data_IF_644582345329
#
_entry.id   IF_644582345329
#
_cell.length_a   1.000
_cell.length_b   1.000
_cell.length_c   1.000
_cell.angle_alpha   90.00
_cell.angle_beta   90.00
_cell.angle_gamma   90.00
#
_symmetry.space_group_name_H-M   'P 1'
#
loop_
_entity.id
_entity.type
_entity.pdbx_description
1 polymer ?
#
# COMPACT_ATOMS: atom_id res chain seq x y z
N UNK A 1 10.95 -3.23 -19.27
CA UNK A 1 9.41 -3.56 -19.84
C UNK A 1 8.86 -3.43 -18.14
N UNK A 2 9.91 -3.83 -16.94
CA UNK A 2 9.17 -3.26 -15.79
C UNK A 2 8.82 -2.35 -15.25
N UNK A 3 9.79 -1.21 -15.54
CA UNK A 3 9.44 0.84 -15.34
C UNK A 3 8.16 0.76 -15.56
N UNK A 4 7.72 0.18 -17.54
CA UNK A 4 6.63 0.82 -17.75
C UNK A 4 4.90 -0.41 -17.09
N UNK A 5 5.41 -1.54 -16.69
CA UNK A 5 4.81 -2.38 -15.48
C UNK A 5 4.34 -1.12 -14.34
N UNK A 6 4.41 -0.29 -13.89
CA UNK A 6 4.71 0.53 -12.56
C UNK A 6 3.49 1.84 -12.92
N UNK A 7 3.65 2.09 -14.89
CA UNK A 7 3.54 3.70 -14.67
C UNK A 7 1.69 3.73 -14.46
N UNK A 8 1.77 4.44 -13.21
CA UNK A 8 -0.05 4.54 -12.94
C UNK A 8 -1.14 4.78 -14.30
N UNK A 9 -0.33 5.39 -15.54
CA UNK A 9 -1.60 5.23 -16.43
C UNK A 9 -2.04 4.62 -17.37
N UNK A 10 -0.80 3.41 -17.17
CA UNK A 10 -0.54 2.27 -18.04
C UNK A 10 -2.13 1.62 -17.99
N UNK A 11 -3.05 1.29 -19.13
CA UNK A 11 -3.91 0.31 -19.29
C UNK A 11 -2.98 -1.04 -19.55
N UNK A 12 -2.76 -0.77 -21.34
CA UNK A 12 -2.36 -2.12 -21.75
C UNK A 12 -1.11 -1.89 -22.36
N UNK A 13 -0.17 -3.13 -23.17
CA UNK A 13 1.05 -2.58 -23.88
C UNK A 13 0.98 -3.41 -24.98
N UNK A 14 1.31 -3.07 -26.07
CA UNK A 14 1.15 -3.49 -27.35
C UNK A 14 2.90 -3.61 -28.02
N UNK A 15 2.95 -4.90 -28.67
CA UNK A 15 4.29 -4.71 -29.62
C UNK A 15 3.34 -4.67 -31.24
N UNK A 16 3.79 -3.78 -31.59
CA UNK A 16 3.33 -3.22 -33.33
C UNK A 16 4.52 -4.68 -34.14
N UNK A 17 3.50 -5.20 -34.65
CA UNK A 17 4.15 -6.16 -35.85
C UNK A 17 4.07 -5.82 -37.14
N UNK A 18 4.33 -6.59 -37.92
CA UNK A 18 4.46 -6.51 -39.12
C UNK A 18 2.98 -6.29 -39.79
N UNK A 19 2.91 -6.04 -40.46
CA UNK A 19 1.24 -5.28 -41.42
C UNK A 19 0.14 -4.32 -40.16
N UNK A 20 1.06 -3.59 -39.42
CA UNK A 20 -0.10 -3.02 -38.96
C UNK A 20 -0.81 -3.55 -37.47
N UNK A 21 -0.41 -5.08 -37.33
CA UNK A 21 -1.08 -5.56 -36.07
C UNK A 21 -0.65 -5.04 -35.03
N UNK A 22 -1.33 -5.03 -33.88
CA UNK A 22 -1.11 -5.25 -32.19
C UNK A 22 -1.42 -6.64 -31.65
N UNK A 23 0.18 -7.08 -31.18
CA UNK A 23 0.18 -8.29 -30.30
C UNK A 23 0.08 -7.77 -28.80
N UNK A 24 -1.14 -8.14 -28.05
CA UNK A 24 -0.82 -7.39 -26.40
C UNK A 24 0.48 -8.52 -25.93
N UNK A 25 0.88 -7.54 -25.00
CA UNK A 25 2.07 -8.05 -24.67
C UNK A 25 1.88 -8.21 -22.80
N UNK A 26 2.02 -9.81 -22.53
CA UNK A 26 2.13 -9.96 -21.03
C UNK A 26 3.07 -9.83 -20.34
N UNK A 27 3.54 -9.00 -19.48
CA UNK A 27 4.52 -8.17 -18.38
C UNK A 27 4.85 -8.96 -17.15
N UNK A 28 3.67 -9.78 -16.85
CA UNK A 28 3.58 -10.23 -15.60
C UNK A 28 2.68 -9.25 -14.53
N UNK A 29 2.65 -9.69 -12.91
CA UNK A 29 2.04 -9.29 -12.26
C UNK A 29 3.19 -8.03 -11.97
N UNK A 30 2.85 -7.06 -11.96
CA UNK A 30 4.01 -6.33 -11.24
C UNK A 30 3.47 -5.61 -9.71
N UNK A 31 2.46 -6.17 -9.73
CA UNK A 31 1.97 -5.33 -8.40
C UNK A 31 2.06 -6.78 -7.18
N UNK A 32 2.64 -5.93 -5.75
CA UNK A 32 2.74 -6.96 -4.90
C UNK A 32 1.45 -7.48 -4.38
N UNK A 33 0.18 -6.82 -4.05
CA UNK A 33 -0.85 -7.44 -4.24
C UNK A 33 -1.64 -7.07 -5.02
N UNK A 34 -2.91 -7.83 -4.94
CA UNK A 34 -3.82 -7.39 -6.48
C UNK A 34 -4.50 -5.97 -6.21
N UNK A 35 -4.67 -6.15 -7.46
CA UNK A 35 -5.54 -4.36 -7.47
C UNK A 35 -6.88 -3.69 -6.83
N UNK A 36 -7.67 -4.90 -6.26
CA UNK A 36 -8.93 -4.89 -5.51
C UNK A 36 -8.19 -4.18 -4.38
N UNK A 37 -6.79 -4.88 -3.55
CA UNK A 37 -7.15 -3.94 -2.23
C UNK A 37 -7.35 -2.46 -1.70
N UNK A 38 -6.84 -1.89 -2.59
CA UNK A 38 -7.45 -0.38 -2.72
C UNK A 38 -8.63 0.09 -3.00
N UNK A 39 -9.32 -1.05 -4.02
CA UNK A 39 -10.63 -0.66 -4.63
C UNK A 39 -11.73 -1.00 -4.00
N UNK A 40 -11.74 -1.90 -3.89
CA UNK A 40 -13.48 -2.82 -2.35
C UNK A 40 -13.89 -1.66 -1.71
N UNK A 41 -13.15 -1.50 -0.56
CA UNK A 41 -13.57 -0.62 0.68
C UNK A 41 -13.78 0.64 -0.08
N UNK A 42 -15.63 0.81 -0.13
CA UNK A 42 -15.98 1.92 -0.72
C UNK A 42 -16.63 3.00 -0.05
N UNK A 43 -16.50 4.19 0.45
CA UNK A 43 -16.89 5.01 1.54
C UNK A 43 -17.14 6.51 1.05
N UNK A 44 -18.07 7.21 1.44
CA UNK A 44 -17.88 9.09 1.02
C UNK A 44 -17.01 9.60 1.10
N UNK A 45 -16.36 10.07 -0.25
CA UNK A 45 -15.22 11.05 0.46
C UNK A 45 -13.77 10.04 0.13
N UNK A 46 -13.95 8.77 -0.53
CA UNK A 46 -13.02 8.44 -0.86
C UNK A 46 -11.88 8.80 -1.75
N UNK A 47 -10.60 9.15 -1.46
CA UNK A 47 -9.72 9.21 -2.97
C UNK A 47 -9.60 8.24 -3.79
N UNK A 48 -9.36 8.47 -4.94
CA UNK A 48 -9.65 7.39 -6.00
C UNK A 48 -8.11 6.81 -5.45
N UNK A 49 -7.86 5.91 -5.98
CA UNK A 49 -6.85 4.73 -5.96
C UNK A 49 -5.67 5.13 -6.88
N UNK A 50 -6.59 5.20 -8.35
CA UNK A 50 -5.47 6.10 -9.28
C UNK A 50 -5.08 7.32 -9.29
N UNK A 51 -5.65 8.01 -8.62
CA UNK A 51 -4.92 9.73 -8.18
C UNK A 51 -4.00 9.06 -7.33
N UNK A 52 -4.18 8.21 -6.73
CA UNK A 52 -3.20 8.28 -5.10
C UNK A 52 -1.81 7.59 -5.72
N UNK A 53 -2.56 6.51 -6.82
CA UNK A 53 -1.21 5.81 -7.55
C UNK A 53 -0.41 7.48 -8.09
N UNK A 54 -1.03 7.74 -9.15
CA UNK A 54 -0.15 8.80 -9.77
C UNK A 54 0.24 9.29 -9.24
N UNK A 55 -0.29 10.42 -7.79
CA UNK A 55 0.55 11.14 -6.73
C UNK A 55 1.99 10.20 -5.98
N UNK A 56 1.32 8.96 -5.72
CA UNK A 56 2.97 8.33 -5.72
C UNK A 56 3.91 8.48 -6.46
N UNK A 57 3.38 8.22 -7.34
CA UNK A 57 4.45 7.93 -8.63
C UNK A 57 5.17 9.16 -8.68
N UNK A 58 4.42 10.05 -8.59
CA UNK A 58 5.23 11.89 -8.75
C UNK A 58 5.95 12.07 -7.41
N UNK A 59 5.59 11.39 -6.58
CA UNK A 59 6.47 11.81 -5.26
C UNK A 59 7.73 11.13 -5.56
N UNK A 60 7.80 9.47 -5.76
CA UNK A 60 8.52 9.06 -5.74
C UNK A 60 9.49 9.74 -6.67
N UNK A 61 9.55 10.04 -8.18
CA UNK A 61 10.27 10.30 -9.22
C UNK A 61 10.37 11.83 -8.82
N UNK A 62 10.21 12.48 -8.16
CA UNK A 62 10.48 13.61 -7.65
C UNK A 62 11.44 13.38 -6.18
N UNK A 63 11.67 12.56 -5.92
CA UNK A 63 12.19 12.38 -4.18
C UNK A 63 14.01 11.74 -4.69
N UNK A 64 14.83 11.45 -3.78
CA UNK A 64 15.93 11.18 -3.54
C UNK A 64 15.80 9.92 -4.31
N UNK A 65 14.44 8.86 -3.42
CA UNK A 65 14.40 7.54 -3.66
C UNK A 65 13.82 7.06 -5.02
N UNK A 66 13.70 7.87 -5.78
CA UNK A 66 13.61 7.68 -7.16
C UNK A 66 14.11 6.40 -7.89
N UNK A 67 15.55 5.82 -7.30
CA UNK A 67 15.89 4.55 -7.99
C UNK A 67 16.22 3.67 -6.85
N UNK A 68 15.26 3.61 -5.80
CA UNK A 68 15.90 2.90 -4.27
C UNK A 68 15.45 1.58 -4.91
N UNK A 69 16.54 0.59 -4.62
CA UNK A 69 16.07 -0.81 -5.08
C UNK A 69 15.15 -1.68 -3.63
N UNK A 70 15.26 -0.79 -2.77
CA UNK A 70 14.70 -1.62 -1.41
C UNK A 70 13.20 -0.94 -0.81
N UNK A 71 12.24 -2.11 -0.27
CA UNK A 71 11.15 -1.38 -0.21
C UNK A 71 10.81 0.19 0.69
N UNK A 72 10.46 1.11 0.05
CA UNK A 72 10.09 2.47 0.51
C UNK A 72 9.41 2.24 1.68
N UNK A 73 9.11 2.98 2.61
CA UNK A 73 7.75 3.37 3.84
C UNK A 73 7.40 4.56 3.31
N UNK A 74 6.19 4.53 3.36
CA UNK A 74 5.08 5.82 2.84
C UNK A 74 4.21 6.00 4.69
N UNK A 75 4.60 7.45 4.53
CA UNK A 75 4.18 8.20 5.71
C UNK A 75 2.63 8.93 5.34
N UNK A 76 1.69 8.20 6.28
CA UNK A 76 0.28 9.02 5.98
C UNK A 76 -0.23 9.46 7.11
N UNK A 77 -0.03 10.96 7.80
CA UNK A 77 -0.54 11.07 8.58
C UNK A 77 -1.99 11.86 8.92
N UNK A 78 -2.60 11.27 8.09
CA UNK A 78 -3.93 11.60 8.18
C UNK A 78 -5.10 10.76 7.36
N UNK A 79 -4.84 9.31 7.65
CA UNK A 79 -4.78 8.59 6.78
C UNK A 79 -6.33 8.09 6.46
N UNK A 80 -7.19 8.96 7.27
CA UNK A 80 -8.71 7.95 7.00
C UNK A 80 -8.52 6.59 6.95
N UNK A 81 -9.33 6.10 6.32
CA UNK A 81 -9.62 4.89 5.93
C UNK A 81 -8.47 4.25 4.97
N UNK A 82 -7.02 4.31 5.16
CA UNK A 82 -5.80 4.23 4.66
C UNK A 82 -5.80 3.62 2.65
N UNK A 83 -6.60 4.55 2.35
CA UNK A 83 -6.32 4.39 0.90
C UNK A 83 -5.17 4.44 0.22
N UNK A 84 -3.60 5.97 1.02
CA UNK A 84 -2.59 6.03 0.67
C UNK A 84 -1.69 4.42 0.94
N UNK A 85 -2.02 4.06 2.22
CA UNK A 85 -1.48 2.73 3.01
C UNK A 85 -1.73 1.78 1.81
N UNK A 86 -3.26 1.56 1.14
CA UNK A 86 -3.27 0.25 0.65
C UNK A 86 -2.55 0.28 -0.69
N UNK A 87 -2.78 1.43 -1.43
CA UNK A 87 -1.75 1.62 -2.78
C UNK A 87 -0.27 1.39 -2.24
N UNK A 88 0.34 1.75 -1.32
CA UNK A 88 1.51 1.76 -0.94
C UNK A 88 1.90 0.21 -1.28
N UNK A 89 1.09 -0.78 -0.51
CA UNK A 89 1.28 -2.09 -0.17
C UNK A 89 1.19 -3.02 -1.62
N UNK A 90 0.05 -2.28 -2.51
CA UNK A 90 0.05 -3.15 -3.21
C UNK A 90 1.51 -2.84 -4.35
N UNK A 91 1.74 -1.31 -4.63
CA UNK A 91 3.23 -1.50 -5.33
C UNK A 91 4.76 -2.10 -3.91
N UNK A 92 4.34 -2.85 -3.44
CA UNK A 92 5.25 -3.62 -2.57
C UNK A 92 5.98 -2.37 -1.64
N UNK A 93 5.45 -1.52 -1.37
CA UNK A 93 5.97 -0.94 -0.24
C UNK A 93 5.53 -1.14 1.42
N UNK A 94 6.30 -0.60 2.51
CA UNK A 94 5.89 -0.51 3.81
C UNK A 94 4.97 0.81 3.86
N UNK A 95 3.74 0.78 4.61
CA UNK A 95 2.90 2.03 5.06
C UNK A 95 3.13 2.19 6.63
N UNK A 96 3.26 3.16 6.94
CA UNK A 96 2.42 3.71 8.60
C UNK A 96 1.33 4.49 8.26
N UNK A 97 0.32 4.71 9.02
CA UNK A 97 -1.39 5.51 8.26
C UNK A 97 -1.15 5.64 10.20
N UNK A 98 -1.42 7.29 10.31
CA UNK A 98 -1.75 7.91 11.42
C UNK A 98 -3.27 8.55 11.46
N UNK A 99 -4.24 8.48 11.78
CA UNK A 99 -5.07 9.35 12.00
C UNK A 99 -5.67 9.35 13.47
N UNK A 100 -6.88 10.36 13.52
CA UNK A 100 -7.19 10.75 15.21
C UNK A 100 -8.46 10.17 15.19
N UNK A 101 -9.23 9.46 14.02
CA UNK A 101 -10.57 8.88 13.87
C UNK A 101 -10.14 7.31 14.08
N UNK A 102 -10.30 7.24 15.32
CA UNK A 102 -10.30 5.68 15.86
C UNK A 102 -11.22 4.76 14.96
N UNK A 103 -12.56 4.94 14.71
CA UNK A 103 -13.82 4.04 13.96
C UNK A 103 -13.07 4.39 12.23
N UNK A 104 -12.42 5.04 11.52
CA UNK A 104 -12.08 5.03 10.45
C UNK A 104 -10.47 4.15 10.40
N UNK A 105 -9.24 4.47 11.60
CA UNK A 105 -8.84 3.14 11.40
C UNK A 105 -8.79 1.70 11.92
N UNK A 106 -9.94 1.58 12.48
CA UNK A 106 -10.83 0.39 13.05
C UNK A 106 -11.51 0.16 11.76
N UNK A 107 -12.00 0.32 11.13
CA UNK A 107 -12.62 0.03 9.64
C UNK A 107 -11.73 -0.33 8.70
N UNK A 108 -10.44 0.00 8.47
CA UNK A 108 -8.97 -0.26 7.54
C UNK A 108 -8.90 -1.46 8.31
N UNK A 109 -8.58 -1.58 9.84
CA UNK A 109 -7.70 -2.65 10.32
C UNK A 109 -8.77 -3.75 9.70
N UNK A 110 -10.38 -3.97 10.55
CA UNK A 110 -11.02 -5.09 9.92
C UNK A 110 -11.06 -5.36 8.80
N UNK A 111 -11.44 -4.60 7.92
CA UNK A 111 -11.27 -4.45 5.94
C UNK A 111 -9.63 -5.29 5.86
N UNK A 112 -8.54 -4.79 6.44
CA UNK A 112 -7.23 -5.64 5.84
C UNK A 112 -6.78 -6.96 6.48
N UNK A 113 -7.38 -7.17 7.88
CA UNK A 113 -7.46 -8.32 7.91
C UNK A 113 -8.15 -9.65 7.12
N UNK A 114 -9.52 -9.45 7.22
CA UNK A 114 -10.12 -9.57 6.69
C UNK A 114 -9.60 -10.00 5.23
N UNK A 115 -9.06 -9.30 4.05
CA UNK A 115 -8.32 -9.18 2.88
C UNK A 115 -7.22 -10.13 2.85
N UNK A 116 -6.27 -10.50 4.09
CA UNK A 116 -5.55 -10.83 4.48
C UNK A 116 -5.39 -12.19 4.16
N UNK A 117 -6.88 -12.41 5.07
CA UNK A 117 -7.58 -14.05 5.65
C UNK A 117 -8.02 -14.47 3.97
N UNK A 118 -8.88 -13.82 3.52
CA UNK A 118 -9.59 -14.23 2.31
C UNK A 118 -8.86 -14.09 0.82
N UNK A 119 -7.14 -13.68 0.46
CA UNK A 119 -6.45 -13.87 -0.23
C UNK A 119 -5.52 -15.14 0.23
N UNK A 120 -5.85 -15.68 1.62
CA UNK A 120 -4.66 -17.17 2.71
C UNK A 120 -3.22 -16.17 2.40
N UNK A 121 -3.29 -15.22 2.88
CA UNK A 121 -1.85 -14.39 2.99
C UNK A 121 -0.92 -14.71 4.12
N UNK A 122 -0.04 -14.91 4.21
CA UNK A 122 0.44 -15.30 5.61
C UNK A 122 0.95 -13.77 6.28
N UNK A 123 0.56 -13.61 7.38
CA UNK A 123 0.44 -12.51 7.85
C UNK A 123 0.65 -12.81 9.55
N UNK A 124 1.34 -11.67 10.23
CA UNK A 124 1.11 -11.39 12.07
C UNK A 124 0.66 -10.20 12.29
N UNK A 125 -0.09 -10.25 13.74
CA UNK A 125 -1.08 -8.84 13.86
C UNK A 125 -0.22 -8.89 15.36
N UNK A 126 0.84 -7.87 15.36
CA UNK A 126 1.19 -7.26 16.65
C UNK A 126 0.51 -6.12 17.04
N UNK A 127 -0.22 -5.71 18.31
CA UNK A 127 -0.41 -5.21 19.25
C UNK A 127 0.50 -3.67 20.29
N UNK A 128 0.55 -2.73 20.39
CA UNK A 128 1.56 -2.47 21.15
C UNK A 128 0.75 -0.83 21.61
N UNK A 129 1.48 -0.04 22.45
CA UNK A 129 1.13 1.35 22.72
C UNK A 129 2.57 2.21 22.58
N UNK A 130 2.63 3.27 22.01
CA UNK A 130 4.16 4.42 22.27
C UNK A 130 3.46 5.35 22.95
N UNK A 131 3.98 6.03 24.11
CA UNK A 131 3.73 7.10 24.41
C UNK A 131 4.35 8.52 24.28
N UNK A 132 3.30 9.23 23.12
CA UNK A 132 3.79 10.50 22.47
C UNK A 132 3.50 12.18 23.18
N UNK A 133 4.34 12.57 23.69
CA UNK A 133 3.93 13.67 24.75
C UNK A 133 2.96 13.41 25.64
N UNK A 134 3.63 12.82 26.37
CA UNK A 134 2.34 12.02 27.65
C UNK A 134 1.51 11.47 27.02
N UNK A 135 0.74 11.25 26.06
CA UNK A 135 -0.39 10.43 25.49
C UNK A 135 -0.30 9.40 24.90
N UNK A 136 -0.42 8.50 25.08
CA UNK A 136 -0.80 6.71 24.29
C UNK A 136 -1.26 6.80 23.00
N UNK A 137 -0.55 6.50 22.00
CA UNK A 137 -0.79 6.25 20.98
C UNK A 137 -1.14 4.70 20.35
N UNK A 138 -1.65 4.09 20.85
CA UNK A 138 -2.25 2.36 20.38
C UNK A 138 -1.67 2.12 18.95
N UNK A 139 -0.83 1.35 18.68
CA UNK A 139 -0.14 0.59 17.59
C UNK A 139 -0.77 -0.59 16.65
N UNK A 140 -1.30 -0.71 16.22
CA UNK A 140 -1.72 -2.36 15.54
C UNK A 140 -0.56 -2.06 14.03
N UNK A 141 0.27 -3.21 14.21
CA UNK A 141 0.85 -3.61 13.12
C UNK A 141 0.91 -5.30 12.33
N UNK A 142 0.72 -4.74 10.65
CA UNK A 142 0.49 -5.95 10.17
C UNK A 142 2.11 -6.72 9.65
N UNK A 143 3.18 -7.65 10.02
CA UNK A 143 3.89 -8.36 8.72
C UNK A 143 3.35 -9.29 7.87
N UNK A 144 3.44 -8.85 6.70
CA UNK A 144 2.66 -10.01 5.66
C UNK A 144 3.52 -10.15 4.34
N UNK A 145 3.01 -10.83 3.59
CA UNK A 145 4.00 -11.14 2.49
C UNK A 145 2.99 -11.50 1.52
N UNK A 146 3.12 -11.48 0.09
CA UNK A 146 2.20 -12.04 -0.93
C UNK A 146 2.39 -13.30 -1.16
N UNK A 147 3.66 -14.08 -0.77
CA UNK A 147 3.36 -15.76 -0.57
C UNK A 147 3.94 -16.41 0.51
N UNK A 148 3.88 -17.65 0.43
CA UNK A 148 4.45 -18.39 2.32
C UNK A 148 5.94 -18.16 1.93
N UNK A 149 6.87 -18.56 0.91
CA UNK A 149 7.75 -18.92 0.81
C UNK A 149 8.61 -17.11 0.62
N UNK A 150 8.32 -16.05 0.24
CA UNK A 150 8.65 -14.93 0.77
C UNK A 150 8.19 -14.91 2.12
N UNK A 151 7.45 -14.99 2.36
CA UNK A 151 7.62 -14.96 4.12
C UNK A 151 7.78 -15.61 5.31
N UNK A 152 8.39 -16.91 4.45
CA UNK A 152 9.33 -17.91 5.19
C UNK A 152 11.17 -17.30 5.26
N UNK A 153 10.97 -16.74 3.90
CA UNK A 153 12.73 -15.82 3.30
C UNK A 153 13.15 -14.62 4.47
N UNK A 154 11.48 -14.15 4.90
CA UNK A 154 11.56 -12.66 5.51
C UNK A 154 11.53 -11.67 4.58
N UNK A 155 10.68 -12.30 3.97
CA UNK A 155 10.66 -10.52 2.64
C UNK A 155 9.34 -10.35 2.92
N UNK A 156 8.97 -9.41 3.89
CA UNK A 156 7.87 -8.89 4.18
C UNK A 156 7.15 -7.98 4.13
N UNK A 157 6.56 -7.26 3.84
CA UNK A 157 6.12 -5.90 3.94
C UNK A 157 5.27 -5.65 5.30
N UNK A 158 5.32 -4.32 5.98
CA UNK A 158 4.07 -4.03 6.98
C UNK A 158 3.47 -2.53 6.62
N UNK A 159 2.25 -3.05 7.52
CA UNK A 159 1.36 -1.98 7.95
C UNK A 159 1.09 -1.68 9.31
N UNK A 160 1.37 -0.52 9.09
CA UNK A 160 1.65 0.14 10.94
C UNK A 160 0.35 1.05 11.10
N UNK A 161 -0.87 0.68 12.03
CA UNK A 161 -2.10 1.82 11.84
C UNK A 161 -1.65 2.02 13.57
N UNK A 162 -1.74 3.77 13.43
CA UNK A 162 -1.84 4.35 14.51
C UNK A 162 -2.89 5.63 15.30
N UNK A 163 -3.49 4.92 16.46
CA UNK A 163 -4.24 6.01 16.74
C UNK A 163 -3.79 7.34 17.04
N UNK A 164 -3.66 8.81 16.57
CA UNK A 164 -3.33 9.56 17.13
C UNK A 164 -3.02 11.03 16.24
N UNK A 165 -3.03 12.20 17.17
CA UNK A 165 -2.81 13.46 15.94
C UNK A 165 -1.88 13.78 15.96
N UNK A 166 -1.48 14.06 14.09
CA UNK A 166 -0.48 13.83 13.45
C UNK A 166 0.38 14.71 14.08
N UNK A 167 0.11 16.61 14.52
CA UNK A 167 0.14 17.68 15.00
C UNK A 167 1.67 16.95 16.29
N UNK A 168 0.98 15.85 16.95
CA UNK A 168 1.90 15.35 18.04
C UNK A 168 3.18 14.28 17.31
N UNK A 169 3.52 14.21 16.36
CA UNK A 169 4.47 13.71 15.16
C UNK A 169 5.45 14.67 14.59
N UNK A 170 5.77 15.85 15.26
CA UNK A 170 6.19 16.57 14.97
C UNK A 170 7.62 17.29 15.78
#
# INVERSE_FOLDING_TARGET
FALLGTHSTRLMLFECVDGGLLRPLDWGRTAYLPDDLSEILKYKGKTSAAFTHMMMNCARAASDFALADQPLTVLDPMCGKCTTGFVALQNGMNAVCLDIDRKDLKEAADYFSNYLQFHRLKHRLAQSSRTLQKTPVPIAEYTFSDTKEHFAADDVRTLMLAEGDSGLVG
#
